data_IF_768719692731
#
_entry.id   IF_768719692731
#
_cell.length_a   1.000
_cell.length_b   1.000
_cell.length_c   1.000
_cell.angle_alpha   90.00
_cell.angle_beta   90.00
_cell.angle_gamma   90.00
#
_symmetry.space_group_name_H-M   'P 1'
#
loop_
_entity.id
_entity.type
_entity.pdbx_description
1 polymer ?
#
# COMPACT_ATOMS: atom_id res chain seq x y z
N UNK A 1 22.03 7.18 -9.40
CA UNK A 1 20.54 8.35 -9.49
C UNK A 1 20.44 7.67 -7.47
N UNK A 2 20.09 8.67 -6.86
CA UNK A 2 19.07 8.02 -5.58
C UNK A 2 17.61 9.27 -6.25
N UNK A 3 16.26 8.09 -6.12
CA UNK A 3 15.46 8.83 -6.94
C UNK A 3 14.47 9.37 -5.15
N UNK A 4 15.33 10.64 -4.65
CA UNK A 4 15.01 10.93 -3.73
C UNK A 4 13.57 12.59 -3.90
N UNK A 5 13.24 13.07 -2.88
CA UNK A 5 12.47 13.84 -3.64
C UNK A 5 13.00 15.46 -3.13
N UNK A 6 12.78 16.04 -4.49
CA UNK A 6 12.88 17.42 -3.89
C UNK A 6 11.76 19.08 -4.44
N UNK A 7 11.72 19.28 -3.16
CA UNK A 7 10.37 20.18 -3.12
C UNK A 7 10.52 21.55 -2.27
N UNK A 8 9.58 22.75 -2.75
CA UNK A 8 9.53 23.49 -1.75
C UNK A 8 8.97 23.44 -0.21
N UNK A 9 9.13 23.51 0.97
CA UNK A 9 8.61 23.40 2.02
C UNK A 9 7.84 24.34 2.18
N UNK A 10 6.83 24.43 3.31
CA UNK A 10 5.57 25.54 3.60
C UNK A 10 6.65 26.87 4.23
N UNK A 11 7.78 26.76 4.48
CA UNK A 11 8.57 27.79 5.01
C UNK A 11 9.06 28.15 4.07
N UNK A 12 8.91 28.01 2.57
CA UNK A 12 9.68 28.63 1.63
C UNK A 12 11.03 27.60 0.99
N UNK A 13 11.44 27.44 1.86
CA UNK A 13 12.62 26.36 1.81
C UNK A 13 13.17 25.44 0.82
N UNK A 14 13.80 25.40 -0.05
CA UNK A 14 14.04 24.04 -1.26
C UNK A 14 14.95 23.00 0.09
N UNK A 15 13.89 21.90 -0.42
CA UNK A 15 14.10 20.96 0.33
C UNK A 15 14.35 19.35 -0.47
N UNK A 16 15.52 18.62 -0.17
CA UNK A 16 15.90 17.42 -0.61
C UNK A 16 15.60 16.34 0.45
N UNK A 17 14.68 15.72 0.11
CA UNK A 17 14.42 14.34 1.27
C UNK A 17 14.84 12.90 0.63
N UNK A 18 16.29 12.42 0.93
CA UNK A 18 16.65 10.82 0.35
C UNK A 18 15.43 9.60 0.67
N UNK A 19 16.01 8.77 -0.12
CA UNK A 19 14.89 7.76 -0.54
C UNK A 19 14.63 7.28 1.11
N UNK A 20 15.67 6.80 1.65
CA UNK A 20 15.58 5.73 2.72
C UNK A 20 15.39 6.41 4.40
N UNK A 21 14.93 7.65 4.33
CA UNK A 21 14.61 8.63 5.79
C UNK A 21 12.84 8.28 5.44
N UNK A 22 12.19 7.97 4.82
CA UNK A 22 10.95 7.55 4.67
C UNK A 22 10.09 6.24 4.63
N UNK A 23 11.02 5.10 4.26
CA UNK A 23 11.06 3.70 4.53
C UNK A 23 10.20 2.86 5.85
N UNK A 24 11.06 3.96 6.83
CA UNK A 24 10.45 3.60 8.56
C UNK A 24 10.12 4.48 8.79
N UNK A 25 8.96 4.66 8.57
CA UNK A 25 8.74 6.49 9.37
C UNK A 25 7.26 5.99 9.34
N UNK A 26 6.63 6.39 10.09
CA UNK A 26 5.34 6.30 10.85
C UNK A 26 4.33 7.13 10.46
N UNK A 27 3.06 7.09 10.06
CA UNK A 27 2.00 7.71 9.77
C UNK A 27 1.47 8.93 10.78
N UNK A 28 2.07 10.16 10.03
CA UNK A 28 1.59 11.32 11.05
C UNK A 28 0.13 11.89 11.58
N UNK A 29 -0.75 11.29 10.49
CA UNK A 29 -1.69 11.27 10.51
C UNK A 29 -2.31 9.84 10.16
N UNK A 30 -3.74 9.85 10.12
CA UNK A 30 -4.85 8.76 10.17
C UNK A 30 -6.01 9.42 9.82
N UNK A 31 -6.53 9.14 8.32
CA UNK A 31 -7.68 9.69 7.84
C UNK A 31 -8.55 7.99 8.02
N UNK A 32 -10.03 7.67 8.11
CA UNK A 32 -10.90 6.72 8.19
C UNK A 32 -12.37 7.38 8.17
N UNK A 33 -13.33 6.51 7.94
CA UNK A 33 -14.68 6.47 7.36
C UNK A 33 -15.42 5.79 8.42
N UNK A 34 -15.02 4.94 9.27
CA UNK A 34 -15.61 4.33 10.33
C UNK A 34 -15.74 5.05 11.97
N UNK A 35 -15.65 6.17 12.14
CA UNK A 35 -15.59 7.15 13.30
C UNK A 35 -14.45 6.93 14.18
N UNK A 36 -14.39 7.38 15.26
CA UNK A 36 -13.27 7.21 16.14
C UNK A 36 -12.01 8.65 16.55
N UNK A 37 -10.99 8.05 16.15
CA UNK A 37 -9.70 9.39 16.31
C UNK A 37 -9.24 9.44 14.82
N UNK A 38 -9.51 8.84 14.18
CA UNK A 38 -9.56 9.16 12.87
C UNK A 38 -9.52 10.47 12.29
N UNK A 39 -9.36 11.51 11.32
CA UNK A 39 -10.21 12.26 10.71
C UNK A 39 -10.79 11.99 9.70
N UNK A 40 -11.71 12.34 9.51
CA UNK A 40 -12.75 11.67 8.57
C UNK A 40 -12.54 12.79 7.41
N UNK A 41 -12.57 11.99 6.12
CA UNK A 41 -12.45 11.94 4.73
C UNK A 41 -14.03 12.26 3.87
N UNK A 42 -14.00 13.31 3.04
CA UNK A 42 -15.25 13.23 2.14
C UNK A 42 -14.99 12.11 0.44
N UNK A 43 -13.95 12.25 0.36
CA UNK A 43 -13.70 11.63 -1.40
C UNK A 43 -12.07 10.80 -0.89
N UNK A 44 -12.82 9.57 -1.51
CA UNK A 44 -11.28 8.80 -1.29
C UNK A 44 -11.47 8.52 -2.88
N UNK A 45 -10.59 8.21 -3.58
CA UNK A 45 -10.00 7.79 -4.83
C UNK A 45 -9.63 6.83 -5.03
N UNK A 46 -9.82 5.28 -5.50
CA UNK A 46 -9.01 3.94 -5.85
C UNK A 46 -9.22 4.03 -6.87
N UNK A 47 -7.52 3.28 -7.08
CA UNK A 47 -7.50 2.52 -8.28
C UNK A 47 -7.09 1.09 -7.77
N UNK A 48 -7.88 0.28 -8.78
CA UNK A 48 -8.29 -1.09 -8.42
C UNK A 48 -6.87 -1.71 -9.40
N UNK A 49 -5.60 -2.62 -8.70
CA UNK A 49 -4.76 -2.98 -9.70
C UNK A 49 -5.42 -4.33 -9.34
N UNK A 50 -6.23 -4.98 -10.71
CA UNK A 50 -6.44 -6.21 -11.52
C UNK A 50 -5.17 -6.72 -12.20
N UNK A 51 -4.96 -5.96 -12.63
CA UNK A 51 -4.01 -6.67 -13.63
C UNK A 51 -2.47 -7.68 -13.28
N UNK A 52 -2.24 -7.57 -11.55
CA UNK A 52 -1.59 -8.37 -11.03
C UNK A 52 -2.01 -9.58 -9.99
N UNK A 53 -3.46 -9.40 -10.30
CA UNK A 53 -4.31 -10.89 -9.51
C UNK A 53 -4.04 -12.23 -10.27
N UNK A 54 -3.41 -13.11 -9.26
CA UNK A 54 -3.20 -14.55 -9.63
C UNK A 54 -3.54 -15.04 -7.87
N UNK A 55 -4.37 -16.37 -8.15
CA UNK A 55 -5.41 -16.92 -7.37
C UNK A 55 -5.17 -18.55 -7.76
N UNK A 56 -4.30 -19.10 -8.83
CA UNK A 56 -3.76 -20.17 -9.06
C UNK A 56 -2.73 -20.06 -9.68
N UNK A 57 -1.36 -20.51 -8.96
CA UNK A 57 -0.07 -20.89 -9.52
C UNK A 57 0.35 -22.21 -10.06
N UNK A 58 0.86 -22.13 -10.99
CA UNK A 58 1.55 -23.51 -11.63
C UNK A 58 3.34 -23.15 -12.06
N UNK A 59 4.02 -23.92 -11.22
CA UNK A 59 5.15 -23.53 -11.45
C UNK A 59 6.12 -25.12 -11.99
N UNK A 60 6.16 -25.45 -13.17
CA UNK A 60 6.81 -26.25 -13.92
C UNK A 60 8.12 -26.41 -13.29
N UNK A 61 8.86 -27.30 -12.91
CA UNK A 61 10.22 -27.36 -12.35
C UNK A 61 11.02 -28.38 -13.40
N UNK A 62 11.99 -27.74 -13.45
CA UNK A 62 12.43 -28.29 -14.73
C UNK A 62 13.20 -29.86 -14.53
N UNK A 63 12.57 -30.81 -15.09
CA UNK A 63 12.65 -32.14 -14.84
C UNK A 63 12.20 -32.87 -13.66
N UNK A 64 11.11 -32.15 -13.76
CA UNK A 64 10.38 -32.72 -12.41
C UNK A 64 8.65 -32.55 -12.80
N UNK A 65 7.98 -32.69 -11.45
CA UNK A 65 6.44 -32.54 -11.69
C UNK A 65 6.16 -31.38 -11.70
N UNK A 66 4.33 -30.71 -11.88
CA UNK A 66 4.44 -29.32 -11.63
C UNK A 66 4.19 -29.39 -10.36
N UNK A 67 3.98 -28.24 -9.59
CA UNK A 67 3.60 -27.49 -8.68
C UNK A 67 2.40 -26.57 -8.65
N UNK A 68 2.06 -26.82 -7.48
CA UNK A 68 0.13 -26.16 -7.35
C UNK A 68 0.06 -25.21 -6.73
N UNK A 69 -0.36 -24.14 -6.24
CA UNK A 69 -0.89 -23.64 -5.22
C UNK A 69 -2.39 -22.66 -5.63
N UNK A 70 -3.20 -22.60 -4.93
CA UNK A 70 -4.54 -22.33 -5.11
C UNK A 70 -5.17 -21.97 -4.26
N UNK A 71 -6.03 -20.38 -4.29
CA UNK A 71 -6.70 -20.04 -3.17
C UNK A 71 -8.50 -20.08 -3.51
N UNK A 72 -8.82 -20.81 -3.05
CA UNK A 72 -10.31 -21.08 -3.00
C UNK A 72 -11.25 -20.29 -2.80
N UNK A 73 -11.01 -19.38 -1.73
CA UNK A 73 -11.43 -17.86 -1.29
C UNK A 73 -11.27 -17.05 -2.44
N UNK A 74 -10.27 -16.38 -3.07
CA UNK A 74 -9.72 -15.24 -3.75
C UNK A 74 -10.50 -15.81 -5.15
N UNK A 75 -10.59 -17.43 -5.75
CA UNK A 75 -11.00 -17.28 -6.68
C UNK A 75 -12.64 -17.75 -6.89
N UNK A 76 -13.59 -17.70 -5.92
CA UNK A 76 -14.87 -17.24 -5.34
C UNK A 76 -15.14 -15.90 -5.46
N UNK A 77 -13.85 -15.00 -4.96
CA UNK A 77 -14.65 -13.18 -4.83
C UNK A 77 -13.82 -13.23 -6.61
N UNK A 78 -12.92 -13.32 -6.48
CA UNK A 78 -12.35 -12.91 -7.98
C UNK A 78 -12.09 -13.33 -9.56
N UNK A 79 -13.00 -14.38 -9.27
CA UNK A 79 -12.86 -16.01 -10.14
C UNK A 79 -11.23 -16.05 -10.19
N UNK A 80 -11.03 -17.07 -10.88
CA UNK A 80 -9.75 -18.29 -11.15
C UNK A 80 -8.89 -17.22 -12.16
N UNK A 81 -7.66 -16.56 -11.67
CA UNK A 81 -7.22 -16.18 -12.43
C UNK A 81 -5.34 -16.55 -12.54
N UNK A 82 -4.90 -17.09 -13.30
CA UNK A 82 -3.64 -18.18 -13.51
C UNK A 82 -2.25 -17.90 -13.99
N UNK A 83 -1.92 -17.84 -13.20
CA UNK A 83 -0.06 -17.59 -13.36
C UNK A 83 0.77 -18.90 -13.68
N UNK A 84 1.25 -19.05 -14.47
CA UNK A 84 1.93 -20.71 -15.28
C UNK A 84 3.51 -19.98 -15.57
N UNK A 85 4.22 -20.76 -14.58
CA UNK A 85 5.90 -20.42 -15.17
C UNK A 85 6.53 -22.17 -14.92
N UNK A 86 6.96 -22.29 -16.40
CA UNK A 86 7.88 -23.40 -16.80
C UNK A 86 9.34 -23.66 -17.04
N UNK A 87 9.61 -24.67 -16.96
CA UNK A 87 11.02 -24.39 -16.80
C UNK A 87 11.77 -23.59 -15.85
N UNK A 88 11.45 -23.52 -14.49
CA UNK A 88 11.75 -23.41 -13.50
C UNK A 88 13.29 -23.89 -12.69
N UNK A 89 14.56 -23.45 -13.23
CA UNK A 89 15.69 -24.06 -12.46
C UNK A 89 16.21 -24.13 -10.77
N UNK A 90 15.22 -24.94 -10.37
CA UNK A 90 14.82 -24.92 -9.04
C UNK A 90 15.48 -26.81 -8.89
N UNK A 91 15.78 -26.81 -7.92
CA UNK A 91 16.57 -28.18 -7.53
C UNK A 91 15.54 -29.58 -6.67
N UNK A 92 13.95 -28.93 -6.94
CA UNK A 92 13.31 -30.19 -5.56
C UNK A 92 11.95 -29.61 -6.16
N UNK A 93 11.31 -30.40 -6.00
CA UNK A 93 9.84 -29.86 -6.43
C UNK A 93 9.30 -29.44 -5.12
N UNK A 94 9.81 -29.80 -3.97
CA UNK A 94 9.12 -28.89 -2.65
C UNK A 94 9.31 -27.75 -3.08
N UNK A 95 10.95 -27.12 -3.42
CA UNK A 95 10.91 -25.61 -4.01
C UNK A 95 10.16 -25.13 -4.61
N UNK A 96 9.64 -25.72 -5.57
CA UNK A 96 8.67 -24.87 -6.66
C UNK A 96 7.15 -24.87 -6.42
N UNK A 97 6.86 -25.95 -5.12
CA UNK A 97 5.59 -25.67 -4.58
C UNK A 97 5.58 -24.77 -3.01
N UNK A 98 6.58 -24.09 -2.62
CA UNK A 98 7.02 -22.82 -1.72
C UNK A 98 7.17 -21.82 -2.58
N UNK A 99 7.90 -21.66 -3.76
CA UNK A 99 7.70 -20.65 -4.87
C UNK A 99 6.20 -20.61 -5.24
N UNK A 100 5.33 -21.78 -5.59
CA UNK A 100 4.28 -21.47 -6.23
C UNK A 100 2.95 -20.78 -4.58
N UNK A 101 3.49 -21.23 -3.81
CA UNK A 101 2.84 -20.94 -2.31
C UNK A 101 2.90 -19.34 -2.18
N UNK A 102 4.54 -18.60 -1.92
CA UNK A 102 4.90 -17.80 -1.61
C UNK A 102 4.25 -16.40 -3.37
N UNK A 103 4.23 -16.72 -4.22
CA UNK A 103 3.25 -16.30 -5.56
C UNK A 103 1.53 -15.94 -4.83
N UNK A 104 1.28 -17.27 -4.97
CA UNK A 104 0.07 -16.90 -4.16
C UNK A 104 -0.32 -16.53 -3.56
N UNK A 105 0.21 -15.88 -2.37
CA UNK A 105 -0.05 -15.59 -0.99
C UNK A 105 0.51 -14.02 -1.61
N UNK A 106 1.17 -13.89 -2.27
CA UNK A 106 1.50 -12.23 -2.63
C UNK A 106 0.65 -11.80 -3.88
N UNK A 107 -0.18 -12.75 -4.91
CA UNK A 107 -0.96 -12.10 -6.11
C UNK A 107 -2.50 -12.67 -5.89
N UNK A 108 -2.95 -13.05 -4.66
CA UNK A 108 -3.74 -13.72 -4.83
C UNK A 108 -5.00 -13.00 -4.23
N UNK A 109 -4.88 -11.49 -4.06
CA UNK A 109 -5.48 -10.46 -3.62
C UNK A 109 -5.44 -8.94 -4.48
N UNK A 110 -6.52 -8.67 -4.87
CA UNK A 110 -6.07 -7.25 -5.34
C UNK A 110 -5.43 -6.14 -4.66
N UNK A 111 -4.37 -5.64 -5.43
CA UNK A 111 -3.77 -4.29 -4.59
C UNK A 111 -4.37 -3.11 -4.77
N UNK A 112 -5.01 -2.99 -3.76
CA UNK A 112 -5.93 -1.49 -3.67
C UNK A 112 -4.80 -0.32 -3.35
N UNK A 113 -4.67 1.03 -4.88
CA UNK A 113 -3.68 2.14 -4.03
C UNK A 113 -5.11 3.23 -4.24
N UNK A 114 -4.51 4.05 -2.78
CA UNK A 114 -5.43 5.18 -2.76
C UNK A 114 -4.83 6.51 -3.26
N UNK A 115 -4.70 6.73 -4.48
CA UNK A 115 -4.34 7.77 -5.39
C UNK A 115 -5.03 9.34 -4.97
N UNK A 116 -6.16 9.56 -3.99
CA UNK A 116 -6.10 10.83 -3.57
C UNK A 116 -7.32 10.65 -2.59
N UNK A 117 -7.16 11.90 -1.76
CA UNK A 117 -8.30 11.72 -0.62
C UNK A 117 -8.62 13.66 -0.04
N UNK A 118 -10.04 13.56 -0.23
CA UNK A 118 -10.57 15.01 0.02
C UNK A 118 -11.00 14.98 1.57
N UNK A 119 -10.40 15.90 2.22
CA UNK A 119 -11.27 16.38 3.34
C UNK A 119 -11.72 18.00 3.65
N UNK A 120 -12.48 18.18 4.01
CA UNK A 120 -13.17 19.45 4.44
C UNK A 120 -13.09 19.49 5.73
N UNK A 121 -12.21 21.18 5.86
CA UNK A 121 -11.61 21.39 7.08
C UNK A 121 -12.54 21.96 8.06
N UNK A 122 -14.07 22.71 7.57
CA UNK A 122 -15.05 23.01 8.36
C UNK A 122 -15.67 22.72 9.59
N UNK A 123 -15.65 21.14 9.08
CA UNK A 123 -16.25 20.20 9.56
C UNK A 123 -15.94 19.55 10.95
N UNK A 124 -14.28 19.92 10.96
CA UNK A 124 -13.34 19.57 11.76
C UNK A 124 -12.77 19.75 13.15
N UNK A 125 -12.21 19.60 14.08
CA UNK A 125 -12.02 20.02 15.30
C UNK A 125 -10.70 20.92 15.22
N UNK A 126 -10.36 22.28 15.52
CA UNK A 126 -9.49 23.36 15.53
C UNK A 126 -8.05 22.49 15.35
N UNK A 127 -7.69 21.45 16.55
CA UNK A 127 -6.72 20.95 16.41
C UNK A 127 -6.19 19.62 15.05
N UNK A 128 -7.54 19.10 14.67
CA UNK A 128 -7.45 18.60 13.40
C UNK A 128 -7.37 19.07 12.08
N UNK A 129 -8.41 20.48 12.20
CA UNK A 129 -8.13 20.98 10.99
C UNK A 129 -6.87 22.00 10.93
N UNK A 130 -5.75 22.68 11.91
CA UNK A 130 -4.80 22.67 12.10
C UNK A 130 -3.16 21.62 11.48
N UNK A 131 -3.73 20.19 12.27
CA UNK A 131 -2.98 19.27 11.51
C UNK A 131 -2.77 19.04 10.16
N UNK A 132 -4.28 18.90 10.09
CA UNK A 132 -4.43 18.76 8.00
C UNK A 132 -3.24 19.92 7.53
N UNK A 133 -3.85 21.12 7.85
CA UNK A 133 -3.31 22.36 7.35
C UNK A 133 -1.97 22.02 7.38
N UNK A 134 -1.03 21.30 8.52
CA UNK A 134 0.27 21.52 8.97
C UNK A 134 0.63 20.16 7.71
N UNK A 135 0.66 19.38 6.90
CA UNK A 135 0.82 18.48 6.20
C UNK A 135 1.74 18.97 5.52
N UNK A 136 2.94 18.46 4.99
CA UNK A 136 4.09 18.66 3.42
C UNK A 136 4.30 17.40 3.01
N UNK A 137 4.67 18.08 2.04
CA UNK A 137 5.36 16.79 0.94
C UNK A 137 5.92 15.76 1.21
N UNK A 138 6.00 14.78 1.47
CA UNK A 138 6.53 13.41 2.03
C UNK A 138 6.12 12.81 3.01
N UNK A 139 5.07 13.51 3.96
CA UNK A 139 4.56 13.56 5.20
C UNK A 139 4.18 12.14 4.76
N UNK A 140 3.80 11.03 6.17
CA UNK A 140 2.86 10.08 5.85
C UNK A 140 1.74 10.22 6.48
N UNK A 141 0.89 9.62 5.59
CA UNK A 141 -0.45 9.63 6.34
C UNK A 141 -0.96 8.29 6.08
N UNK A 142 -2.06 7.21 7.23
CA UNK A 142 -2.57 6.25 7.02
C UNK A 142 -4.00 6.63 6.83
N UNK A 143 -4.81 5.57 5.90
CA UNK A 143 -5.71 5.94 5.52
C UNK A 143 -6.41 4.77 5.88
N UNK A 144 -7.81 4.57 6.26
CA UNK A 144 -9.06 3.59 6.35
C UNK A 144 -10.13 3.88 5.12
N UNK A 145 -9.92 2.74 4.98
CA UNK A 145 -11.11 2.45 3.68
C UNK A 145 -12.19 1.27 4.88
N UNK A 146 -13.42 1.51 4.44
CA UNK A 146 -14.57 0.44 5.25
C UNK A 146 -15.38 0.01 4.18
N UNK A 147 -16.04 -1.10 4.18
CA UNK A 147 -16.43 -1.81 3.09
C UNK A 147 -17.65 -2.33 3.54
N UNK A 148 -18.76 -2.01 3.15
CA UNK A 148 -19.79 -2.77 3.67
C UNK A 148 -20.13 -3.97 3.01
N UNK A 149 -19.57 -4.68 1.97
CA UNK A 149 -20.01 -5.59 1.22
C UNK A 149 -18.43 -6.26 1.07
N UNK A 150 -18.30 -7.37 0.46
CA UNK A 150 -17.00 -8.15 0.36
C UNK A 150 -15.83 -8.09 1.19
N UNK A 151 -14.52 -8.89 1.30
CA UNK A 151 -13.45 -9.20 1.59
C UNK A 151 -12.39 -8.58 1.24
N UNK A 152 -11.46 -7.93 2.43
CA UNK A 152 -11.64 -7.63 4.03
C UNK A 152 -12.76 -6.37 4.18
N UNK A 153 -13.46 -6.54 4.96
CA UNK A 153 -14.21 -5.42 5.11
C UNK A 153 -13.51 -4.04 5.53
N UNK A 154 -12.20 -4.48 5.56
CA UNK A 154 -11.29 -2.70 6.11
C UNK A 154 -10.01 -3.14 5.44
N UNK A 155 -9.99 -2.24 4.56
CA UNK A 155 -8.46 -1.72 4.06
C UNK A 155 -7.41 -0.48 4.97
N UNK A 156 -6.50 -0.72 5.07
CA UNK A 156 -5.71 0.24 5.65
C UNK A 156 -4.18 0.33 4.63
N UNK A 157 -3.91 1.55 4.44
CA UNK A 157 -2.44 1.60 3.92
C UNK A 157 -1.90 2.65 4.63
N UNK A 158 -0.61 2.83 4.65
CA UNK A 158 0.57 3.96 4.85
C UNK A 158 0.36 4.55 3.65
N UNK A 159 0.62 6.05 3.50
CA UNK A 159 0.93 6.77 1.98
C UNK A 159 1.32 7.94 2.07
N UNK A 160 2.23 8.10 1.24
CA UNK A 160 3.31 9.49 1.36
C UNK A 160 2.26 10.73 0.63
N UNK A 161 2.32 11.81 1.64
CA UNK A 161 1.51 13.05 0.18
C UNK A 161 2.88 13.35 -0.91
N UNK A 162 2.11 13.42 -1.69
CA UNK A 162 2.98 14.01 -3.12
C UNK A 162 2.05 14.84 -3.59
N UNK A 163 0.93 15.57 -3.27
CA UNK A 163 0.45 17.01 -3.64
C UNK A 163 -0.60 17.30 -2.67
N UNK A 164 -0.32 18.61 -2.53
CA UNK A 164 -1.82 19.16 -0.82
C UNK A 164 -2.20 20.14 -1.92
N UNK A 165 -3.65 20.18 -2.28
CA UNK A 165 -4.34 21.16 -2.92
C UNK A 165 -5.38 22.08 -2.19
N UNK A 166 -5.17 23.38 -1.80
CA UNK A 166 -6.25 23.82 -1.12
C UNK A 166 -7.24 24.64 -2.24
N UNK A 167 -8.80 24.30 -1.54
CA UNK A 167 -9.67 25.06 -2.46
C UNK A 167 -10.31 26.09 -1.49
N UNK A 168 -10.51 27.18 -1.44
CA UNK A 168 -11.05 28.02 0.05
C UNK A 168 -11.86 29.00 -0.78
N UNK A 169 -13.65 28.47 -0.80
CA UNK A 169 -14.44 29.35 -0.85
C UNK A 169 -14.55 30.23 0.38
N UNK A 170 -15.87 31.20 -0.11
CA UNK A 170 -16.43 31.70 1.24
C UNK A 170 -16.77 30.52 2.37
N UNK A 171 -17.72 29.58 1.85
CA UNK A 171 -18.44 28.72 2.42
C UNK A 171 -17.46 27.43 2.40
N UNK A 172 -16.65 27.11 2.34
CA UNK A 172 -15.78 25.46 2.60
C UNK A 172 -14.35 26.01 1.93
N UNK A 173 -13.64 25.28 2.74
CA UNK A 173 -12.18 24.74 2.43
C UNK A 173 -11.79 23.07 3.02
N UNK A 174 -11.40 23.42 1.11
CA UNK A 174 -11.36 21.89 1.19
C UNK A 174 -9.79 21.40 0.72
N UNK A 175 -9.35 20.77 1.65
CA UNK A 175 -8.06 19.58 1.23
C UNK A 175 -7.84 18.23 0.47
N UNK A 176 -7.44 18.89 -0.94
CA UNK A 176 -7.28 17.37 -1.65
C UNK A 176 -5.73 17.11 -1.66
N UNK A 177 -5.25 15.84 -1.48
CA UNK A 177 -4.09 15.15 -0.89
C UNK A 177 -3.84 13.90 -2.36
N UNK A 178 -3.03 14.22 -3.14
CA UNK A 178 -2.39 13.55 -3.71
C UNK A 178 -1.81 12.67 -3.04
N UNK A 179 -1.60 11.13 -3.06
CA UNK A 179 -1.31 9.97 -2.49
C UNK A 179 0.08 9.01 -3.07
N UNK A 180 0.95 8.99 -3.08
CA UNK A 180 1.72 7.68 -3.20
C UNK A 180 2.14 6.66 -2.42
N UNK A 181 1.99 5.45 -3.16
CA UNK A 181 2.16 4.30 -2.43
C UNK A 181 3.51 4.21 -1.18
N UNK A 182 3.60 4.05 -0.34
CA UNK A 182 4.64 3.88 0.52
C UNK A 182 4.96 2.53 0.83
N UNK A 183 6.47 2.59 -0.23
CA UNK A 183 6.60 1.18 0.21
C UNK A 183 7.54 1.41 1.71
N UNK A 184 7.23 0.92 3.08
CA UNK A 184 7.65 0.79 4.12
C UNK A 184 8.31 -0.92 4.43
N UNK A 185 9.65 -0.45 3.99
CA UNK A 185 10.58 -2.24 4.29
C UNK A 185 11.15 -2.08 5.42
N UNK A 186 10.87 -3.12 5.66
CA UNK A 186 11.47 -3.54 7.01
C UNK A 186 13.26 -3.83 6.80
N UNK A 187 14.03 -3.39 7.84
CA UNK A 187 15.31 -3.05 7.55
C UNK A 187 15.97 -4.54 7.42
N UNK A 188 16.99 -4.47 6.16
CA UNK A 188 17.36 -6.25 6.26
C UNK A 188 18.78 -5.67 7.55
N UNK A 189 18.55 -6.35 8.75
CA UNK A 189 19.58 -6.34 9.57
C UNK A 189 20.57 -7.42 9.63
N UNK A 190 21.68 -7.40 9.09
CA UNK A 190 22.59 -8.43 8.95
C UNK A 190 23.01 -9.23 10.39
N UNK A 191 22.88 -10.15 10.39
CA UNK A 191 22.92 -11.02 11.76
C UNK A 191 21.45 -11.19 12.84
N UNK A 192 20.54 -10.55 12.84
CA UNK A 192 19.65 -10.81 13.64
C UNK A 192 18.26 -11.58 12.90
N UNK A 193 18.58 -12.73 13.32
CA UNK A 193 17.03 -13.44 13.38
C UNK A 193 15.93 -13.18 12.52
N UNK A 194 15.88 -13.15 11.40
CA UNK A 194 15.44 -14.04 10.60
C UNK A 194 15.32 -14.08 9.44
N UNK A 195 15.97 -14.99 9.13
CA UNK A 195 16.79 -15.13 7.32
C UNK A 195 15.56 -15.86 6.28
N UNK A 196 14.41 -16.65 7.53
CA UNK A 196 12.98 -17.36 7.56
C UNK A 196 11.81 -16.70 8.02
N UNK A 197 12.04 -15.58 7.86
CA UNK A 197 10.72 -15.06 8.12
C UNK A 197 9.59 -14.66 6.73
N UNK A 198 8.41 -15.26 7.03
CA UNK A 198 7.10 -15.31 6.15
C UNK A 198 7.04 -13.92 5.40
N UNK A 199 7.29 -13.06 6.24
CA UNK A 199 6.72 -11.53 6.17
C UNK A 199 7.54 -10.52 5.39
N UNK A 200 9.08 -11.09 5.98
CA UNK A 200 10.24 -9.93 5.52
C UNK A 200 11.47 -10.50 4.62
N UNK A 201 11.33 -11.93 4.13
CA UNK A 201 11.97 -12.78 3.03
C UNK A 201 11.84 -12.41 1.37
N UNK A 202 12.93 -12.70 0.76
CA UNK A 202 12.64 -12.05 -0.66
C UNK A 202 12.51 -14.21 -0.97
N UNK A 203 10.81 -14.07 -1.06
CA UNK A 203 9.89 -15.25 -1.11
C UNK A 203 8.95 -14.87 -2.31
#
# INVERSE_FOLDING_TARGET
AEDGRFFISRGGTATFQPTIDFTFGTATLSFGDAGGTAIPYQGLSVGYGVETLYNNIQVGVQGLALATASDATSQTEFGVQTLSLNDVPLNTLAAGTTLAQNLRDKYKDPVFRFNEISVVLNGLSAANAEAVSTLEIGDLVSITKSFTVGSPSTVQRTMFVEQINHNITPNTHTVTLGLGQAQLLTLFILDTSALDDVDVGLG
#
